data_IF_942387029221
#
_entry.id   IF_942387029221
#
_cell.length_a   1.000
_cell.length_b   1.000
_cell.length_c   1.000
_cell.angle_alpha   90.00
_cell.angle_beta   90.00
_cell.angle_gamma   90.00
#
_symmetry.space_group_name_H-M   'P 1'
#
loop_
_entity.id
_entity.type
_entity.pdbx_description
1 polymer ?
#
# COMPACT_ATOMS: atom_id res chain seq x y z
N UNK A 1 -4.81 -7.49 1.23
CA UNK A 1 -3.07 -8.12 1.37
C UNK A 1 -3.50 -8.56 2.90
N UNK A 2 -3.06 -9.57 3.57
CA UNK A 2 -2.79 -9.97 4.65
C UNK A 2 -1.06 -9.90 4.90
N UNK A 3 -0.82 -9.51 6.56
CA UNK A 3 0.61 -9.89 6.65
C UNK A 3 1.17 -11.35 6.61
N UNK A 4 0.36 -12.59 6.77
CA UNK A 4 0.95 -13.73 6.30
C UNK A 4 1.17 -13.64 4.54
N UNK A 5 0.48 -13.01 3.54
CA UNK A 5 0.91 -12.96 2.48
C UNK A 5 1.95 -12.44 2.30
N UNK A 6 1.97 -11.71 2.95
CA UNK A 6 3.02 -10.33 2.87
C UNK A 6 4.41 -10.99 3.42
N UNK A 7 4.59 -11.62 4.31
CA UNK A 7 5.83 -12.37 4.76
C UNK A 7 6.27 -13.42 4.06
N UNK A 8 5.48 -13.59 2.93
CA UNK A 8 6.14 -14.70 1.83
C UNK A 8 7.11 -14.10 0.86
N UNK A 9 7.19 -12.64 0.48
CA UNK A 9 7.56 -12.10 -0.18
C UNK A 9 9.17 -11.51 -0.18
N UNK A 10 9.99 -11.40 -0.84
CA UNK A 10 11.41 -10.94 -0.41
C UNK A 10 11.20 -9.75 -0.36
N UNK A 11 12.80 -9.05 0.00
CA UNK A 11 12.63 -7.59 0.19
C UNK A 11 12.43 -6.64 -0.97
N UNK A 12 12.86 -7.01 -1.70
CA UNK A 12 12.95 -6.37 -2.95
C UNK A 12 10.84 -6.32 -3.49
N UNK A 13 10.23 -7.68 -3.29
CA UNK A 13 9.16 -7.65 -3.88
C UNK A 13 8.09 -6.69 -2.99
N UNK A 14 8.28 -6.92 -1.48
CA UNK A 14 8.01 -5.19 -0.71
C UNK A 14 8.19 -4.49 -1.10
N UNK A 15 9.31 -3.93 -1.59
CA UNK A 15 9.88 -2.58 -1.96
C UNK A 15 9.12 -2.04 -3.05
N UNK A 16 9.02 -3.34 -3.84
CA UNK A 16 8.03 -2.73 -5.38
C UNK A 16 6.55 -2.90 -5.30
N UNK A 17 6.01 -4.04 -3.87
CA UNK A 17 4.16 -3.69 -3.83
C UNK A 17 4.18 -2.16 -3.28
N UNK A 18 5.24 -1.60 -2.00
CA UNK A 18 5.18 -0.82 -1.37
C UNK A 18 5.11 0.55 -2.35
N UNK A 19 6.08 0.35 -3.38
CA UNK A 19 5.99 1.20 -4.22
C UNK A 19 4.93 1.60 -4.89
N UNK A 20 4.31 0.21 -5.89
CA UNK A 20 2.91 0.40 -6.27
C UNK A 20 1.72 0.79 -5.52
N UNK A 21 1.57 0.36 -4.50
CA UNK A 21 0.37 1.11 -3.30
C UNK A 21 0.52 2.57 -3.16
N UNK A 22 1.72 3.05 -3.31
CA UNK A 22 1.46 4.13 -2.86
C UNK A 22 1.41 5.03 -4.07
N UNK A 23 1.61 4.74 -5.28
CA UNK A 23 1.13 5.44 -6.84
C UNK A 23 -0.04 5.56 -6.74
N UNK A 24 -0.83 4.09 -5.98
CA UNK A 24 -2.62 4.03 -6.44
C UNK A 24 -2.90 5.06 -5.31
N UNK A 25 -2.29 5.03 -4.02
CA UNK A 25 -2.66 5.93 -3.09
C UNK A 25 -2.43 7.68 -3.81
N UNK A 26 -1.69 7.82 -4.34
CA UNK A 26 -1.51 9.10 -4.99
C UNK A 26 -2.54 9.57 -6.38
N UNK A 27 -2.70 8.20 -6.99
CA UNK A 27 -3.74 8.75 -8.43
C UNK A 27 -5.17 8.46 -7.43
N UNK A 28 -5.43 7.20 -6.32
CA UNK A 28 -6.59 7.86 -5.75
C UNK A 28 -6.93 9.11 -5.28
N UNK A 29 -5.99 10.00 -4.54
CA UNK A 29 -6.08 11.19 -4.55
C UNK A 29 -6.24 12.57 -5.68
N UNK A 30 -5.78 12.19 -6.61
CA UNK A 30 -5.77 13.07 -7.43
C UNK A 30 -7.37 13.06 -7.98
N UNK A 31 -8.18 11.47 -8.17
CA UNK A 31 -9.12 11.68 -8.91
C UNK A 31 -10.18 12.29 -7.52
N UNK A 32 -9.94 11.65 -6.54
CA UNK A 32 -10.72 12.52 -5.71
C UNK A 32 -10.53 13.82 -5.48
N UNK A 33 -9.59 14.47 -5.23
CA UNK A 33 -9.34 16.23 -5.98
C UNK A 33 -10.37 16.69 -7.11
N UNK A 34 -9.82 16.06 -8.43
CA UNK A 34 -10.66 16.33 -9.52
C UNK A 34 -12.34 16.07 -9.19
N UNK A 35 -12.83 15.10 -8.34
CA UNK A 35 -14.33 15.21 -8.30
C UNK A 35 -14.64 14.20 -8.92
N UNK A 36 -13.49 13.28 -9.63
CA UNK A 36 -13.89 12.15 -10.42
C UNK A 36 -14.41 10.75 -9.64
N UNK A 37 -14.35 10.33 -8.60
CA UNK A 37 -14.02 9.29 -8.09
C UNK A 37 -15.20 9.68 -6.28
N UNK A 38 -15.65 8.34 -6.31
CA UNK A 38 -16.66 8.60 -5.25
C UNK A 38 -15.91 7.52 -4.51
N UNK A 39 -15.03 6.63 -4.33
CA UNK A 39 -14.71 5.84 -3.58
C UNK A 39 -13.70 6.22 -2.51
N UNK A 40 -13.58 6.80 -1.44
CA UNK A 40 -12.88 7.09 -0.63
C UNK A 40 -12.76 5.94 0.28
N UNK A 41 -13.17 4.98 0.46
CA UNK A 41 -13.24 4.05 1.69
C UNK A 41 -11.82 3.22 0.95
N UNK A 42 -11.85 3.16 -0.16
CA UNK A 42 -10.81 2.20 -0.92
C UNK A 42 -8.83 2.97 -0.57
N UNK A 43 -9.03 3.96 -0.44
CA UNK A 43 -8.08 4.98 0.00
C UNK A 43 -7.32 4.39 1.63
N UNK A 44 -8.78 4.36 2.40
CA UNK A 44 -8.59 3.52 3.82
C UNK A 44 -7.40 2.54 3.97
N UNK A 45 -8.17 1.70 2.69
CA UNK A 45 -7.66 0.28 2.48
C UNK A 45 -6.52 0.25 2.26
N UNK A 46 -5.97 0.91 1.45
CA UNK A 46 -4.43 1.46 0.44
C UNK A 46 -3.73 1.56 1.80
N UNK A 47 -4.07 2.69 2.31
CA UNK A 47 -2.99 3.61 3.80
C UNK A 47 -2.69 2.00 4.81
N UNK A 48 -3.75 1.24 4.97
CA UNK A 48 -3.73 0.34 5.77
C UNK A 48 -2.71 -0.70 5.02
N UNK A 49 -2.93 -1.12 3.73
CA UNK A 49 -1.96 -2.17 3.36
C UNK A 49 -0.32 -1.35 3.45
N UNK A 50 0.12 -0.25 3.36
CA UNK A 50 0.91 0.58 3.21
C UNK A 50 1.71 0.30 4.31
N UNK A 51 1.09 0.39 5.60
CA UNK A 51 0.94 0.12 7.04
C UNK A 51 2.04 -1.05 7.47
N UNK A 52 1.01 -2.30 6.50
CA UNK A 52 1.23 -4.14 6.55
C UNK A 52 2.37 -4.07 5.93
N UNK A 53 2.88 -3.54 5.00
CA UNK A 53 4.27 -3.49 4.15
C UNK A 53 5.63 -3.14 4.91
N UNK A 54 5.16 -1.65 5.49
CA UNK A 54 6.18 -1.19 6.08
C UNK A 54 6.65 -1.94 7.38
N UNK A 55 5.72 -2.29 7.63
CA UNK A 55 5.77 -3.34 9.44
C UNK A 55 6.89 -4.55 9.04
N UNK A 56 6.20 -5.73 7.98
CA UNK A 56 6.82 -6.32 7.50
C UNK A 56 8.36 -6.57 7.02
N UNK A 57 8.83 -5.48 6.08
CA UNK A 57 9.63 -5.05 5.76
C UNK A 57 10.34 -4.40 6.84
N UNK A 58 10.17 -3.89 8.30
CA UNK A 58 11.08 -3.40 9.37
C UNK A 58 11.45 -4.79 10.01
N UNK A 59 10.43 -5.88 10.01
CA UNK A 59 10.66 -7.23 10.38
C UNK A 59 11.87 -7.98 9.67
N UNK A 60 11.62 -7.62 8.65
CA UNK A 60 12.75 -8.77 7.86
C UNK A 60 14.10 -7.70 7.93
N UNK A 61 14.32 -6.26 8.03
CA UNK A 61 15.28 -5.87 8.09
C UNK A 61 16.21 -5.60 9.56
N UNK A 62 15.65 -5.64 10.44
CA UNK A 62 15.93 -5.67 11.79
C UNK A 62 16.16 -7.25 12.25
#
# INVERSE_FOLDING_TARGET
MTIIELQKFSVSDLQRSLTDTRRELYEMSLSLVAGVSKESHKKGACKKNIARILTVLNEKTS
#
